data_IF_702269302321
#
_entry.id   IF_702269302321
#
_cell.length_a   1.000
_cell.length_b   1.000
_cell.length_c   1.000
_cell.angle_alpha   90.00
_cell.angle_beta   90.00
_cell.angle_gamma   90.00
#
_symmetry.space_group_name_H-M   'P 1'
#
loop_
_entity.id
_entity.type
_entity.pdbx_description
1 polymer ?
#
# COMPACT_ATOMS: atom_id res chain seq x y z
N UNK A 1 -1.81 3.01 -1.66
CA UNK A 1 -2.79 2.80 -1.07
C UNK A 1 -3.64 1.94 -2.31
N UNK A 2 -4.69 0.71 -2.50
CA UNK A 2 -5.35 -0.01 -3.40
C UNK A 2 -5.94 1.11 -4.57
N UNK A 3 -6.25 0.28 -5.65
CA UNK A 3 -6.77 0.85 -6.77
C UNK A 3 -8.42 0.81 -6.48
N UNK A 4 -8.99 0.47 -5.71
CA UNK A 4 -10.37 0.68 -5.33
C UNK A 4 -10.45 1.79 -4.21
N UNK A 5 -9.25 2.08 -3.53
CA UNK A 5 -9.44 3.25 -2.42
C UNK A 5 -9.19 4.54 -3.50
N UNK A 6 -8.25 4.11 -4.67
CA UNK A 6 -7.70 5.45 -5.50
C UNK A 6 -9.08 5.98 -6.15
N UNK A 7 -10.14 4.53 -6.35
CA UNK A 7 -11.19 5.03 -7.59
C UNK A 7 -12.37 6.11 -6.24
N UNK A 8 -12.19 5.50 -5.22
CA UNK A 8 -13.45 6.23 -4.01
C UNK A 8 -12.32 7.73 -3.86
N UNK A 9 -11.38 7.87 -4.24
CA UNK A 9 -10.92 9.51 -3.98
C UNK A 9 -11.87 10.13 -5.20
N UNK A 10 -12.34 9.96 -5.90
CA UNK A 10 -13.70 10.13 -6.84
C UNK A 10 -14.97 10.56 -6.42
N UNK A 11 -15.11 10.22 -5.52
CA UNK A 11 -16.07 10.05 -4.54
C UNK A 11 -16.03 11.58 -3.47
N UNK A 12 -16.86 12.87 -3.43
CA UNK A 12 -16.53 13.59 -2.28
C UNK A 12 -17.38 13.56 -0.76
N UNK A 13 -18.14 12.86 -0.90
CA UNK A 13 -19.10 11.82 0.13
C UNK A 13 -17.52 11.42 1.24
N UNK A 14 -16.72 10.50 0.42
CA UNK A 14 -15.68 9.80 0.87
C UNK A 14 -14.98 10.57 1.27
N UNK A 15 -14.58 11.82 0.70
CA UNK A 15 -13.08 12.48 0.79
C UNK A 15 -13.65 13.43 1.93
N UNK A 16 -14.92 13.77 2.45
CA UNK A 16 -15.60 14.57 3.51
C UNK A 16 -15.05 13.55 4.60
N UNK A 17 -15.54 12.16 4.54
CA UNK A 17 -15.74 11.67 5.77
C UNK A 17 -14.35 11.30 6.43
N UNK A 18 -13.45 10.97 4.87
CA UNK A 18 -12.06 11.12 5.36
C UNK A 18 -11.23 12.47 6.06
N UNK A 19 -11.56 13.68 5.49
CA UNK A 19 -11.24 14.66 6.44
C UNK A 19 -12.02 14.92 7.52
N UNK A 20 -13.48 14.77 8.16
CA UNK A 20 -13.66 14.67 9.21
C UNK A 20 -12.78 13.39 10.47
N UNK A 21 -12.51 12.81 9.95
CA UNK A 21 -11.57 11.42 10.33
C UNK A 21 -10.12 12.34 10.73
N UNK A 22 -9.72 13.19 10.33
CA UNK A 22 -8.37 13.97 10.37
C UNK A 22 -8.06 13.97 11.75
N UNK A 23 -6.71 13.46 12.65
CA UNK A 23 -6.69 13.71 14.31
C UNK A 23 -7.00 15.41 14.50
N UNK A 24 -6.50 16.70 13.77
CA UNK A 24 -6.87 17.79 14.16
C UNK A 24 -8.01 18.43 14.34
N UNK A 25 -8.93 17.74 13.61
CA UNK A 25 -10.15 17.98 13.03
C UNK A 25 -11.41 17.36 13.70
N UNK A 26 -11.49 16.04 14.20
CA UNK A 26 -11.45 15.15 15.41
C UNK A 26 -11.89 15.60 16.60
N UNK A 27 -9.96 16.19 16.81
CA UNK A 27 -9.81 16.96 18.45
C UNK A 27 -10.65 18.38 18.55
N UNK A 28 -10.89 19.13 17.25
CA UNK A 28 -11.93 20.03 17.16
C UNK A 28 -13.22 20.01 17.42
N UNK A 29 -13.52 19.17 16.53
CA UNK A 29 -15.30 18.83 16.45
C UNK A 29 -15.59 17.85 18.04
N UNK A 30 -14.77 16.74 18.31
CA UNK A 30 -15.17 16.91 19.88
C UNK A 30 -15.63 17.72 20.62
N UNK A 31 -14.50 19.06 20.94
CA UNK A 31 -14.78 19.83 21.94
C UNK A 31 -16.33 20.61 21.45
N UNK A 32 -16.78 20.67 20.69
CA UNK A 32 -17.74 20.90 19.79
C UNK A 32 -19.13 19.91 20.96
N UNK A 33 -19.51 20.02 21.96
CA UNK A 33 -20.40 19.37 22.43
C UNK A 33 -21.74 19.73 22.31
N UNK A 34 -22.18 19.98 21.30
CA UNK A 34 -23.39 20.26 21.13
C UNK A 34 -23.76 19.65 19.23
N UNK A 35 -24.38 18.72 18.81
CA UNK A 35 -24.39 18.07 18.10
C UNK A 35 -25.08 19.07 16.65
N UNK A 36 -25.56 19.93 16.97
CA UNK A 36 -26.21 21.04 15.90
C UNK A 36 -24.44 21.78 15.00
N UNK A 37 -24.11 21.83 16.38
CA UNK A 37 -22.58 22.96 15.97
C UNK A 37 -21.63 21.81 14.87
N UNK A 38 -21.55 20.03 15.77
CA UNK A 38 -20.61 19.26 14.62
C UNK A 38 -20.98 19.48 13.54
N UNK A 39 -22.65 19.42 13.29
CA UNK A 39 -23.31 19.22 11.94
C UNK A 39 -22.82 20.38 11.16
N UNK A 40 -22.98 21.96 11.75
CA UNK A 40 -22.21 23.09 10.81
C UNK A 40 -21.05 23.06 10.64
N UNK A 41 -20.26 22.48 11.18
CA UNK A 41 -18.65 22.04 10.99
C UNK A 41 -18.59 21.26 9.75
N UNK A 42 -19.51 20.24 9.83
CA UNK A 42 -19.08 19.34 8.91
C UNK A 42 -19.49 19.78 7.80
N UNK A 43 -20.76 20.61 7.14
CA UNK A 43 -21.66 21.19 6.29
C UNK A 43 -20.45 22.03 5.90
N UNK A 44 -19.90 22.57 6.48
CA UNK A 44 -18.53 23.69 6.47
C UNK A 44 -17.65 22.56 5.04
N UNK A 45 -17.04 21.34 5.84
CA UNK A 45 -15.98 20.89 5.48
C UNK A 45 -16.54 20.14 3.76
N UNK A 46 -17.79 19.93 4.10
CA UNK A 46 -18.28 19.53 2.78
C UNK A 46 -18.53 20.23 1.90
N UNK A 47 -19.07 21.63 2.34
CA UNK A 47 -18.88 22.55 1.28
C UNK A 47 -17.82 23.03 0.26
N UNK A 48 -16.23 22.56 1.06
CA UNK A 48 -14.99 23.06 0.70
C UNK A 48 -14.68 21.81 -0.65
N UNK A 49 -15.01 21.06 -0.04
CA UNK A 49 -14.61 19.40 -0.64
C UNK A 49 -15.50 19.76 -2.16
N UNK A 50 -17.26 19.66 -2.01
CA UNK A 50 -18.01 20.24 -3.30
C UNK A 50 -17.28 21.50 -3.96
N UNK A 51 -17.13 22.45 -3.81
CA UNK A 51 -16.09 23.32 -4.32
C UNK A 51 -15.37 23.57 -4.93
N UNK A 52 -14.27 22.44 -4.32
CA UNK A 52 -12.78 22.14 -4.94
C UNK A 52 -13.21 20.69 -6.07
N UNK A 53 -14.45 20.04 -6.06
CA UNK A 53 -14.61 19.02 -7.09
C UNK A 53 -15.12 19.65 -8.26
N UNK A 54 -16.32 21.17 -7.63
CA UNK A 54 -17.10 21.76 -8.96
C UNK A 54 -15.99 22.17 -9.50
N UNK A 55 -14.73 23.03 -9.29
CA UNK A 55 -14.04 23.63 -10.41
C UNK A 55 -13.34 22.74 -11.23
N UNK A 56 -13.57 21.64 -11.37
CA UNK A 56 -12.82 20.47 -12.28
C UNK A 56 -13.71 19.59 -12.72
N UNK A 57 -14.75 19.95 -12.65
CA UNK A 57 -16.04 19.31 -13.29
C UNK A 57 -16.80 20.07 -14.38
N UNK A 58 -17.08 19.47 -15.59
CA UNK A 58 -17.71 20.31 -16.71
C UNK A 58 -18.99 20.75 -16.54
N UNK A 59 -19.21 21.84 -16.78
CA UNK A 59 -20.50 22.52 -16.19
C UNK A 59 -21.76 21.99 -16.06
N UNK A 60 -21.95 20.79 -17.03
CA UNK A 60 -23.39 19.84 -17.33
C UNK A 60 -23.28 18.52 -15.78
N UNK A 61 -22.02 18.19 -15.06
CA UNK A 61 -22.08 17.79 -14.21
C UNK A 61 -21.92 18.30 -12.59
N UNK A 62 -22.08 19.65 -12.67
CA UNK A 62 -22.54 20.34 -11.45
C UNK A 62 -23.08 19.53 -10.18
N UNK A 63 -22.36 18.90 -8.87
CA UNK A 63 -22.84 18.85 -8.00
C UNK A 63 -23.64 20.08 -7.29
N UNK A 64 -24.87 19.67 -7.19
CA UNK A 64 -25.50 20.67 -6.33
C UNK A 64 -24.93 21.16 -4.72
N UNK A 65 -24.42 22.49 -4.19
CA UNK A 65 -24.49 22.47 -2.93
C UNK A 65 -25.45 22.11 -2.15
N UNK A 66 -25.70 21.36 -1.88
CA UNK A 66 -27.02 21.07 -1.26
C UNK A 66 -27.48 21.81 -0.18
N UNK A 67 -26.54 22.51 0.29
CA UNK A 67 -26.97 23.53 1.46
C UNK A 67 -25.78 24.73 1.34
N UNK A 68 -26.42 25.76 0.15
CA UNK A 68 -25.56 26.78 0.74
C UNK A 68 -26.01 27.90 1.36
N UNK A 69 -26.63 27.16 2.88
CA UNK A 69 -26.82 28.18 4.04
C UNK A 69 -25.66 27.45 4.89
N UNK A 70 -24.85 28.11 5.38
CA UNK A 70 -25.37 29.82 5.66
C UNK A 70 -24.35 30.67 5.70
N UNK A 71 -23.80 32.03 5.40
CA UNK A 71 -22.95 32.98 6.28
C UNK A 71 -23.16 33.06 8.10
N UNK A 72 -24.51 32.69 8.09
CA UNK A 72 -25.14 32.26 9.84
C UNK A 72 -24.54 31.23 10.05
N UNK A 73 -24.04 30.19 9.71
CA UNK A 73 -23.73 28.83 10.28
C UNK A 73 -22.02 29.30 10.54
N UNK A 74 -21.57 29.76 10.11
CA UNK A 74 -19.58 30.23 9.98
C UNK A 74 -19.84 31.17 10.74
N UNK A 75 -20.96 31.76 10.94
CA UNK A 75 -20.56 33.15 11.72
C UNK A 75 -21.16 32.54 13.09
N UNK A 76 -22.06 31.61 13.44
CA UNK A 76 -22.28 31.05 14.64
C UNK A 76 -20.87 30.24 15.40
N UNK A 77 -20.39 29.77 14.18
CA UNK A 77 -19.67 28.88 14.04
C UNK A 77 -18.28 29.29 15.07
N UNK A 78 -17.56 30.70 14.53
CA UNK A 78 -17.13 32.22 14.93
C UNK A 78 -17.40 32.27 16.20
N UNK A 79 -18.27 32.25 16.51
CA UNK A 79 -18.79 32.34 18.05
C UNK A 79 -18.45 31.19 19.16
N UNK A 80 -18.23 30.44 18.55
CA UNK A 80 -17.57 29.42 19.49
C UNK A 80 -16.14 28.40 19.09
N UNK A 81 -15.63 28.53 18.23
CA UNK A 81 -14.12 28.32 17.43
C UNK A 81 -13.35 29.84 17.38
N UNK A 82 -11.91 29.17 17.73
CA UNK A 82 -11.46 30.32 17.36
C UNK A 82 -10.79 30.39 15.86
N UNK A 83 -10.38 31.87 15.43
CA UNK A 83 -10.10 31.69 14.20
C UNK A 83 -9.09 30.53 13.62
N UNK A 84 -7.82 30.86 14.47
CA UNK A 84 -7.08 29.33 14.36
C UNK A 84 -7.65 28.12 14.29
N UNK A 85 -8.74 27.67 14.94
CA UNK A 85 -9.26 26.63 14.68
C UNK A 85 -10.48 26.39 13.41
N UNK A 86 -11.14 27.89 12.77
CA UNK A 86 -11.66 27.76 11.58
C UNK A 86 -10.30 27.54 10.45
N UNK A 87 -9.23 28.34 10.22
CA UNK A 87 -8.45 28.25 9.43
C UNK A 87 -7.99 26.55 9.14
N UNK A 88 -7.19 25.97 10.44
CA UNK A 88 -7.29 24.65 10.46
C UNK A 88 -8.48 23.70 10.20
N UNK A 89 -9.73 23.97 9.84
CA UNK A 89 -10.83 23.23 9.42
C UNK A 89 -10.64 23.95 7.75
N UNK A 90 -10.76 24.83 7.49
CA UNK A 90 -10.28 25.18 6.07
C UNK A 90 -9.05 24.69 5.60
N UNK A 91 -7.91 25.06 6.12
CA UNK A 91 -6.73 24.57 5.49
C UNK A 91 -6.64 22.95 4.91
N UNK A 92 -6.97 22.34 6.46
CA UNK A 92 -6.87 20.72 5.87
C UNK A 92 -8.22 20.19 4.93
N UNK A 93 -9.36 20.81 5.20
CA UNK A 93 -10.47 20.26 4.10
C UNK A 93 -9.81 20.42 2.64
N UNK A 94 -9.35 21.75 2.51
CA UNK A 94 -8.38 22.17 1.10
C UNK A 94 -7.86 21.52 0.45
N UNK A 95 -6.15 21.06 1.59
CA UNK A 95 -5.53 20.00 1.48
C UNK A 95 -5.84 19.25 1.19
N UNK A 96 -6.20 18.62 1.90
CA UNK A 96 -6.85 16.84 1.57
C UNK A 96 -7.44 16.46 0.32
N UNK A 97 -8.36 17.41 0.18
CA UNK A 97 -9.52 17.61 -1.41
C UNK A 97 -8.51 17.73 -2.34
N UNK A 98 -7.49 18.52 -2.25
CA UNK A 98 -6.45 19.01 -3.44
C UNK A 98 -5.57 17.45 -3.96
N UNK A 99 -5.21 17.19 -2.46
CA UNK A 99 -4.05 16.16 -2.87
C UNK A 99 -5.30 14.69 -3.27
N UNK A 100 -6.46 14.40 -2.96
CA UNK A 100 -6.98 13.84 -3.03
C UNK A 100 -7.37 13.56 -4.68
N UNK A 101 -8.02 14.90 -4.88
CA UNK A 101 -8.10 15.18 -6.15
C UNK A 101 -7.24 14.61 -7.55
N UNK A 102 -6.16 15.29 -6.82
CA UNK A 102 -4.70 15.41 -7.84
C UNK A 102 -3.87 13.49 -7.77
N UNK A 103 -4.18 13.06 -7.02
CA UNK A 103 -4.17 11.39 -6.82
C UNK A 103 -5.24 10.72 -7.63
N UNK A 104 -6.41 11.15 -7.49
CA UNK A 104 -7.19 10.62 -8.48
C UNK A 104 -6.89 10.63 -9.94
N UNK A 105 -5.86 11.32 -10.56
CA UNK A 105 -5.64 11.80 -12.25
C UNK A 105 -4.89 11.11 -12.55
N UNK A 106 -3.66 10.58 -11.46
CA UNK A 106 -2.47 9.40 -11.44
C UNK A 106 -2.49 8.59 -12.14
N UNK A 107 -2.35 8.15 -13.10
CA UNK A 107 -2.32 7.03 -14.02
C UNK A 107 -2.23 5.94 -13.60
N UNK A 108 -2.62 5.24 -12.85
CA UNK A 108 -2.68 4.00 -11.59
C UNK A 108 -1.91 2.87 -12.22
N UNK A 109 -1.48 2.31 -10.95
CA UNK A 109 -1.06 0.73 -11.43
C UNK A 109 -1.90 -0.30 -12.38
N UNK A 110 -1.03 -1.12 -12.83
CA UNK A 110 -1.68 -2.40 -13.61
C UNK A 110 -3.06 -2.29 -13.61
N UNK A 111 -3.94 -1.77 -14.49
CA UNK A 111 -5.52 -1.87 -14.05
C UNK A 111 -5.87 -3.25 -14.94
N UNK A 112 -5.48 -4.05 -14.55
CA UNK A 112 -5.58 -5.64 -14.28
C UNK A 112 -6.88 -5.89 -14.93
N UNK A 113 -7.48 -6.06 -15.43
CA UNK A 113 -8.76 -6.21 -15.52
C UNK A 113 -9.62 -7.94 -14.37
N UNK A 114 -8.66 -8.38 -14.30
CA UNK A 114 -8.80 -9.84 -13.45
C UNK A 114 -8.47 -9.39 -11.72
N UNK A 115 -8.44 -8.37 -11.77
CA UNK A 115 -7.85 -7.97 -9.86
C UNK A 115 -9.23 -7.59 -9.12
N UNK A 116 -10.66 -7.63 -9.86
CA UNK A 116 -11.54 -7.26 -9.27
C UNK A 116 -12.17 -8.33 -9.49
N UNK A 117 -11.82 -9.60 -10.13
CA UNK A 117 -12.77 -10.86 -10.01
C UNK A 117 -11.73 -11.44 -8.99
N UNK A 118 -10.38 -11.19 -8.57
CA UNK A 118 -9.36 -11.67 -7.61
C UNK A 118 -9.92 -11.00 -6.14
N UNK A 119 -10.50 -9.90 -5.95
CA UNK A 119 -10.28 -8.48 -5.14
C UNK A 119 -9.12 -8.29 -4.61
N UNK A 120 -8.20 -8.39 -5.78
CA UNK A 120 -6.80 -7.49 -5.30
C UNK A 120 -6.34 -6.37 -5.52
N UNK A 121 -7.61 -5.85 -5.97
CA UNK A 121 -7.79 -4.47 -6.23
C UNK A 121 -8.47 -3.49 -5.45
N UNK A 122 -8.61 -4.24 -4.20
CA UNK A 122 -8.97 -4.15 -3.08
C UNK A 122 -7.64 -3.66 -1.80
N UNK A 123 -6.54 -4.19 -2.26
CA UNK A 123 -5.36 -4.34 -1.13
C UNK A 123 -4.18 -3.58 -2.11
N UNK A 124 -3.60 -3.38 -1.26
CA UNK A 124 -1.84 -2.60 -1.94
C UNK A 124 -1.11 -3.70 -2.12
N UNK A 125 -1.13 -3.97 -3.74
CA UNK A 125 -0.14 -4.63 -3.97
C UNK A 125 1.18 -4.57 -3.31
N UNK A 126 1.73 -5.95 -2.94
CA UNK A 126 3.52 -6.12 -2.29
C UNK A 126 4.19 -7.27 -2.70
N UNK A 127 5.25 -7.46 -2.80
CA UNK A 127 5.91 -8.71 -2.48
C UNK A 127 6.60 -9.03 -1.08
N UNK A 128 6.89 -10.02 -0.84
CA UNK A 128 7.63 -10.42 0.57
C UNK A 128 8.56 -11.60 -0.33
N UNK A 129 9.86 -10.88 0.37
CA UNK A 129 11.37 -11.30 0.11
C UNK A 129 11.96 -10.70 -1.25
N UNK A 130 13.02 -10.92 -1.61
CA UNK A 130 13.76 -10.10 -2.43
C UNK A 130 13.05 -10.70 -3.83
N UNK A 131 13.26 -10.18 -4.84
CA UNK A 131 12.73 -10.19 -5.86
C UNK A 131 14.19 -9.07 -7.08
N UNK A 132 13.59 -9.48 -8.84
CA UNK A 132 14.67 -8.72 -9.48
C UNK A 132 13.62 -7.91 -10.32
N UNK A 133 12.28 -8.17 -10.38
CA UNK A 133 11.31 -7.82 -11.19
C UNK A 133 11.36 -5.84 -11.82
N UNK A 134 11.67 -5.50 -12.97
CA UNK A 134 12.22 -4.20 -13.41
C UNK A 134 10.89 -3.61 -13.70
N UNK A 135 9.71 -4.28 -13.34
CA UNK A 135 8.42 -3.57 -14.11
C UNK A 135 7.93 -2.82 -13.05
N UNK A 136 8.61 -2.44 -11.51
CA UNK A 136 7.44 -2.38 -10.05
C UNK A 136 7.86 -0.72 -9.69
N UNK A 137 8.35 -0.36 -11.09
CA UNK A 137 9.09 1.28 -10.36
C UNK A 137 10.39 1.39 -9.83
N UNK A 138 10.58 2.59 -9.53
CA UNK A 138 12.23 2.80 -8.77
C UNK A 138 12.33 3.40 -7.69
N UNK A 139 11.21 3.31 -6.76
CA UNK A 139 11.24 3.16 -5.26
C UNK A 139 10.79 2.28 -4.28
N UNK A 140 11.44 2.09 -3.61
CA UNK A 140 11.41 0.49 -2.97
C UNK A 140 10.42 0.79 -1.37
N UNK A 141 9.83 0.81 -1.38
CA UNK A 141 8.97 1.03 0.23
C UNK A 141 9.16 -0.44 0.94
N UNK A 142 9.98 -0.34 2.03
CA UNK A 142 9.78 -1.90 3.11
C UNK A 142 8.94 -1.75 4.31
N UNK A 143 8.32 -1.99 4.16
CA UNK A 143 7.12 -2.10 5.33
C UNK A 143 7.83 -2.87 6.47
N UNK A 144 7.49 -2.46 7.94
CA UNK A 144 7.62 -3.00 9.19
C UNK A 144 6.91 -4.68 8.75
N UNK A 145 7.36 -5.51 9.74
CA UNK A 145 7.03 -7.17 9.77
C UNK A 145 5.26 -7.42 10.51
N UNK A 146 5.28 -6.34 11.59
CA UNK A 146 3.44 -6.36 12.01
C UNK A 146 2.53 -6.37 11.20
N UNK A 147 3.01 -5.57 9.64
CA UNK A 147 1.63 -5.15 8.53
C UNK A 147 1.53 -6.65 8.31
N UNK A 148 2.12 -7.74 8.29
CA UNK A 148 1.97 -9.15 7.86
C UNK A 148 0.59 -9.64 8.98
N UNK A 149 0.44 -9.15 9.82
CA UNK A 149 -0.05 -9.26 10.98
C UNK A 149 -1.71 -9.01 10.96
N UNK A 150 -1.50 -7.83 10.29
CA UNK A 150 -3.41 -7.32 10.03
C UNK A 150 -4.30 -8.01 9.68
N UNK A 151 -5.27 -7.69 9.87
CA UNK A 151 -6.35 -8.88 9.27
C UNK A 151 -6.68 -8.89 8.00
N UNK A 152 -6.47 -7.37 7.36
CA UNK A 152 -6.78 -7.59 5.82
C UNK A 152 -5.31 -7.92 5.06
N UNK A 153 -4.13 -8.22 5.71
CA UNK A 153 -2.94 -8.76 5.15
C UNK A 153 -3.03 -10.34 4.44
N UNK A 154 -2.94 -10.64 3.61
CA UNK A 154 -2.48 -12.14 2.91
C UNK A 154 -1.87 -12.13 2.45
N UNK A 155 -1.20 -13.34 1.70
CA UNK A 155 0.19 -13.66 0.63
C UNK A 155 -0.64 -14.58 -0.16
N UNK A 156 0.15 -14.84 -1.01
CA UNK A 156 -0.09 -15.88 -2.36
C UNK A 156 1.11 -16.63 -2.60
N UNK A 157 1.19 -17.67 -2.95
CA UNK A 157 2.17 -18.31 -3.88
C UNK A 157 1.72 -19.08 -4.84
N UNK A 158 1.80 -18.75 -6.32
CA UNK A 158 2.32 -17.53 -6.69
C UNK A 158 1.49 -16.85 -6.59
N UNK A 159 1.69 -15.79 -8.10
CA UNK A 159 0.81 -14.60 -8.01
C UNK A 159 -0.92 -15.10 -8.41
N UNK A 160 -1.72 -14.08 -7.86
CA UNK A 160 -3.23 -14.24 -7.97
C UNK A 160 -3.74 -14.82 -8.88
N UNK A 161 -2.67 -13.64 -10.03
CA UNK A 161 -3.36 -14.03 -11.62
C UNK A 161 -2.63 -14.82 -12.43
N UNK A 162 -2.09 -15.80 -11.89
CA UNK A 162 -1.91 -16.92 -12.14
C UNK A 162 -2.59 -17.77 -12.46
N UNK A 163 -3.87 -17.86 -11.15
CA UNK A 163 -4.74 -18.83 -10.88
C UNK A 163 -5.90 -18.68 -12.08
N UNK A 164 -6.44 -17.40 -12.53
CA UNK A 164 -7.35 -17.31 -13.41
C UNK A 164 -7.21 -18.33 -15.06
N UNK A 165 -5.95 -17.87 -15.31
CA UNK A 165 -5.27 -18.35 -16.88
C UNK A 165 -4.56 -19.87 -16.64
N UNK A 166 -4.70 -20.68 -15.02
CA UNK A 166 -4.21 -21.96 -15.10
C UNK A 166 -2.53 -22.01 -15.00
N UNK A 167 -2.22 -20.73 -15.36
CA UNK A 167 -0.79 -21.30 -14.88
C UNK A 167 -0.15 -21.61 -13.54
N UNK A 168 -1.02 -21.02 -12.50
CA UNK A 168 -0.75 -21.63 -11.13
C UNK A 168 0.02 -23.80 -11.12
N UNK A 169 -0.98 -24.37 -11.97
CA UNK A 169 -0.68 -25.18 -11.94
C UNK A 169 0.38 -25.76 -12.88
N UNK A 170 1.14 -25.57 -13.24
CA UNK A 170 2.30 -25.53 -13.88
C UNK A 170 3.15 -25.14 -12.50
N UNK A 171 3.15 -24.25 -11.90
CA UNK A 171 3.82 -23.92 -10.36
C UNK A 171 3.71 -25.00 -9.37
N UNK A 172 2.59 -25.10 -9.25
CA UNK A 172 2.15 -25.69 -8.24
C UNK A 172 1.52 -27.21 -8.78
N UNK A 173 2.18 -28.36 -8.98
CA UNK A 173 1.60 -29.33 -10.21
C UNK A 173 0.94 -30.87 -9.13
N UNK A 174 1.01 -30.42 -7.66
CA UNK A 174 0.21 -31.15 -6.40
C UNK A 174 -1.07 -30.71 -6.09
N UNK A 175 -1.51 -29.47 -7.01
CA UNK A 175 -2.66 -28.49 -6.92
C UNK A 175 -3.48 -28.92 -8.13
N UNK A 176 -4.96 -29.05 -7.78
CA UNK A 176 -5.85 -29.74 -8.98
C UNK A 176 -6.62 -28.85 -9.69
N UNK A 177 -6.10 -28.92 -11.42
CA UNK A 177 -7.30 -27.86 -12.03
C UNK A 177 -8.40 -28.46 -12.03
N UNK A 178 -9.41 -27.47 -11.76
CA UNK A 178 -10.91 -28.14 -11.88
C UNK A 178 -11.71 -27.67 -13.56
N UNK A 179 -10.89 -26.80 -13.89
CA UNK A 179 -11.33 -26.44 -15.27
C UNK A 179 -11.75 -25.21 -15.42
N UNK A 180 -12.23 -24.71 -14.61
CA UNK A 180 -13.08 -23.42 -15.08
C UNK A 180 -12.84 -22.32 -13.94
N UNK A 181 -12.44 -21.40 -14.72
CA UNK A 181 -12.21 -19.90 -13.91
C UNK A 181 -12.62 -19.56 -12.55
N UNK A 182 -14.09 -19.98 -12.42
CA UNK A 182 -14.91 -19.38 -11.35
C UNK A 182 -13.67 -20.96 -10.40
N UNK A 183 -13.93 -21.67 -10.31
CA UNK A 183 -12.93 -22.65 -9.63
C UNK A 183 -11.17 -22.20 -9.52
N UNK A 184 -10.91 -21.92 -10.33
CA UNK A 184 -9.51 -21.18 -10.29
C UNK A 184 -9.31 -19.96 -8.98
N UNK A 185 -10.43 -19.27 -9.09
CA UNK A 185 -10.26 -17.87 -8.68
C UNK A 185 -10.54 -18.29 -7.25
N UNK A 186 -11.94 -19.36 -6.72
CA UNK A 186 -12.31 -19.68 -5.44
C UNK A 186 -10.73 -20.70 -4.96
N UNK A 187 -10.14 -21.32 -5.65
CA UNK A 187 -8.86 -22.28 -5.49
C UNK A 187 -7.24 -20.95 -4.63
N UNK A 188 -7.51 -19.50 -5.29
CA UNK A 188 -6.98 -18.75 -5.36
C UNK A 188 -7.43 -18.17 -3.81
N UNK A 189 -8.51 -18.18 -3.49
CA UNK A 189 -8.86 -17.99 -2.13
C UNK A 189 -8.50 -18.53 -1.32
N UNK A 190 -8.70 -20.20 -1.18
CA UNK A 190 -8.15 -20.73 -0.62
C UNK A 190 -6.90 -21.17 -0.74
N UNK A 191 -5.82 -20.36 -1.37
CA UNK A 191 -4.77 -20.98 -1.45
C UNK A 191 -3.87 -19.75 -0.12
N UNK A 192 -4.67 -18.28 -0.44
CA UNK A 192 -4.19 -17.42 0.72
C UNK A 192 -3.80 -18.01 1.70
N UNK A 193 -2.42 -17.65 2.14
CA UNK A 193 -1.68 -17.37 3.74
C UNK A 193 -2.18 -16.27 4.60
N UNK A 194 -2.04 -16.34 6.01
CA UNK A 194 -2.43 -15.58 7.13
C UNK A 194 -1.44 -15.66 8.22
N UNK A 195 -0.67 -14.34 8.55
CA UNK A 195 0.92 -15.21 9.08
C UNK A 195 -0.03 -14.77 10.80
N UNK A 196 -1.30 -14.43 10.75
CA UNK A 196 -2.02 -15.06 12.46
C UNK A 196 -2.15 -16.33 12.31
N UNK A 197 -2.32 -17.17 11.43
CA UNK A 197 -2.47 -18.56 11.44
C UNK A 197 -1.08 -19.35 12.20
N UNK A 198 -1.36 -19.92 12.93
CA UNK A 198 -0.53 -20.94 13.38
C UNK A 198 -0.01 -21.88 12.67
N UNK A 199 1.93 -21.93 12.66
CA UNK A 199 2.25 -22.43 11.75
C UNK A 199 2.35 -22.30 10.13
N UNK A 200 1.92 -21.05 9.93
CA UNK A 200 2.20 -20.08 8.80
C UNK A 200 3.33 -20.28 8.32
N UNK A 201 4.50 -19.85 9.23
CA UNK A 201 6.09 -19.84 8.52
C UNK A 201 6.40 -21.55 8.10
N UNK A 202 6.12 -22.34 8.71
CA UNK A 202 6.40 -23.54 8.50
C UNK A 202 5.53 -23.98 6.99
N UNK A 203 4.42 -23.71 7.05
CA UNK A 203 3.83 -23.88 5.76
C UNK A 203 3.94 -23.14 4.33
N UNK A 204 4.62 -21.71 4.51
CA UNK A 204 5.19 -21.22 3.80
C UNK A 204 6.97 -21.31 2.93
N UNK A 205 7.49 -22.36 4.51
CA UNK A 205 8.61 -22.77 3.84
C UNK A 205 8.76 -24.02 3.07
N UNK A 206 7.81 -25.02 3.85
CA UNK A 206 7.15 -25.86 2.90
C UNK A 206 6.88 -25.78 1.76
N UNK A 207 6.16 -24.94 1.16
CA UNK A 207 5.73 -24.47 -0.01
C UNK A 207 7.28 -24.18 -0.94
N UNK A 208 7.75 -23.14 -0.41
CA UNK A 208 8.96 -22.76 -0.91
C UNK A 208 9.77 -24.00 -1.36
N UNK A 209 10.42 -24.46 -0.62
CA UNK A 209 11.39 -26.27 -0.54
C UNK A 209 10.70 -26.94 -1.70
N UNK A 210 9.62 -27.10 -1.67
CA UNK A 210 8.62 -27.97 -2.30
C UNK A 210 8.57 -27.99 -4.22
N UNK A 211 8.10 -26.29 -4.07
CA UNK A 211 8.91 -25.41 -5.75
C UNK A 211 10.20 -25.70 -6.18
N UNK A 212 11.15 -25.28 -5.33
CA UNK A 212 12.32 -25.15 -5.48
C UNK A 212 13.42 -26.63 -5.30
N UNK A 213 12.47 -27.28 -5.08
CA UNK A 213 12.69 -29.37 -4.92
C UNK A 213 12.52 -29.80 -5.90
N UNK A 214 11.20 -29.33 -6.57
CA UNK A 214 10.60 -29.65 -7.95
C UNK A 214 11.49 -29.52 -9.05
N UNK A 215 12.09 -27.77 -8.95
CA UNK A 215 12.60 -27.58 -10.19
C UNK A 215 14.76 -27.78 -9.87
N UNK A 216 14.97 -28.24 -9.00
CA UNK A 216 16.37 -29.14 -8.38
C UNK A 216 16.16 -30.13 -8.55
N UNK A 217 15.17 -30.65 -8.35
CA UNK A 217 14.74 -32.59 -8.73
C UNK A 217 15.45 -32.98 -7.23
N UNK A 218 15.35 -32.47 -6.02
CA UNK A 218 16.10 -33.02 -4.75
C UNK A 218 15.06 -32.33 -3.42
N UNK A 219 14.96 -32.95 -2.80
CA UNK A 219 13.85 -32.79 -1.60
C UNK A 219 15.02 -32.15 -0.43
N UNK A 220 16.22 -32.01 -0.47
CA UNK A 220 16.96 -31.48 0.40
C UNK A 220 17.72 -30.05 -0.22
N UNK A 221 16.75 -29.03 0.50
CA UNK A 221 17.06 -27.68 0.12
C UNK A 221 17.66 -26.78 1.03
N UNK A 222 18.87 -26.16 0.76
CA UNK A 222 19.17 -25.33 1.92
C UNK A 222 19.11 -23.56 1.80
N UNK A 223 19.32 -22.58 2.85
CA UNK A 223 18.91 -21.17 1.96
C UNK A 223 19.88 -20.95 0.92
N UNK A 224 20.78 -21.18 0.61
CA UNK A 224 21.76 -20.85 -0.74
C UNK A 224 20.90 -21.20 -1.82
N UNK A 225 19.83 -22.50 -2.17
CA UNK A 225 19.22 -22.71 -2.99
C UNK A 225 17.76 -21.57 -3.14
N UNK A 226 17.44 -21.33 -2.02
CA UNK A 226 16.48 -20.13 -1.84
C UNK A 226 16.72 -19.13 -2.44
N UNK A 227 17.62 -18.60 -2.05
CA UNK A 227 18.60 -17.09 -2.58
C UNK A 227 19.21 -17.68 -4.60
N UNK A 228 19.55 -18.39 -4.62
CA UNK A 228 19.96 -19.15 -5.81
C UNK A 228 18.54 -18.57 -6.58
N UNK A 229 17.56 -19.63 -6.14
CA UNK A 229 16.17 -19.57 -6.79
C UNK A 229 15.48 -18.15 -7.02
N UNK A 230 15.28 -16.97 -5.77
CA UNK A 230 15.34 -15.57 -6.02
C UNK A 230 16.03 -14.71 -6.84
N UNK A 231 17.28 -14.87 -6.92
CA UNK A 231 18.34 -14.64 -8.00
C UNK A 231 17.53 -14.52 -9.63
N UNK A 232 16.84 -15.86 -9.87
CA UNK A 232 16.32 -15.69 -11.17
C UNK A 232 14.82 -16.05 -11.61
N UNK A 233 13.80 -15.82 -10.82
CA UNK A 233 12.81 -16.36 -10.57
C UNK A 233 12.36 -15.07 -10.53
N UNK A 234 10.83 -15.04 -11.60
CA UNK A 234 10.17 -13.61 -12.18
C UNK A 234 9.72 -13.24 -10.69
N UNK A 235 9.55 -11.82 -10.38
CA UNK A 235 8.70 -11.41 -8.67
C UNK A 235 7.00 -12.12 -8.93
N UNK A 236 6.35 -12.37 -9.97
CA UNK A 236 5.03 -12.99 -10.23
C UNK A 236 5.52 -14.20 -9.48
N UNK A 237 6.41 -14.99 -9.40
CA UNK A 237 6.82 -16.50 -8.50
C UNK A 237 7.08 -16.39 -7.32
N UNK A 238 7.34 -15.93 -7.11
CA UNK A 238 7.63 -15.16 -5.04
C UNK A 238 5.87 -15.04 -4.88
N UNK A 239 6.50 -15.10 -3.41
CA UNK A 239 5.26 -14.46 -2.52
C UNK A 239 4.38 -13.43 -2.88
N UNK A 240 3.52 -13.30 -3.44
CA UNK A 240 2.45 -11.70 -3.51
C UNK A 240 2.08 -11.60 -2.18
N UNK A 241 1.83 -10.60 -1.84
CA UNK A 241 1.53 -9.80 -0.74
C UNK A 241 0.15 -8.65 -1.21
N UNK A 242 -1.03 -9.02 -0.44
CA UNK A 242 -2.48 -8.27 -0.92
C UNK A 242 -2.03 -7.80 1.26
N UNK A 243 -2.08 -6.11 0.99
CA UNK A 243 -1.69 -5.30 2.35
C UNK A 243 -2.93 -4.83 2.34
N UNK A 244 -3.51 -3.90 3.60
CA UNK A 244 -4.55 -3.47 3.64
C UNK A 244 -5.03 -2.07 2.57
N UNK A 245 -5.77 -1.82 2.53
CA UNK A 245 -6.16 -0.40 1.16
C UNK A 245 -5.23 0.71 1.46
N UNK A 246 -4.99 1.03 2.92
CA UNK A 246 -4.02 2.21 3.51
C UNK A 246 -2.97 1.87 4.44
N UNK A 247 -1.95 1.67 4.50
CA UNK A 247 -0.56 1.98 4.99
C UNK A 247 -0.52 2.82 5.66
N UNK A 248 -0.75 3.17 7.12
CA UNK A 248 0.20 4.77 7.95
C UNK A 248 1.17 4.57 7.64
N UNK A 249 2.24 5.51 7.38
CA UNK A 249 3.83 6.05 6.87
C UNK A 249 4.54 5.70 8.13
N UNK A 250 4.10 5.35 9.54
CA UNK A 250 4.47 4.53 10.71
C UNK A 250 4.65 3.37 10.30
N UNK A 251 4.20 2.55 9.82
CA UNK A 251 4.31 1.21 9.15
C UNK A 251 5.59 1.18 8.13
N UNK A 252 5.81 2.11 7.75
CA UNK A 252 7.19 2.09 6.82
C UNK A 252 8.40 1.69 7.46
N UNK A 253 9.20 0.98 7.46
CA UNK A 253 10.14 0.34 8.02
C UNK A 253 11.66 1.49 7.05
N UNK A 254 11.54 1.39 5.92
CA UNK A 254 12.98 2.35 5.36
C UNK A 254 11.99 2.00 3.90
N UNK A 255 12.70 3.56 3.43
CA UNK A 255 12.54 4.20 1.52
C UNK A 255 14.01 3.75 0.96
N UNK A 256 13.77 2.83 0.16
CA UNK A 256 15.01 3.17 -0.92
C UNK A 256 14.81 3.79 -1.86
N UNK A 257 15.33 5.16 -2.66
CA UNK A 257 15.60 5.55 -4.03
C UNK A 257 16.28 6.18 -4.36
N UNK A 258 16.39 5.77 -5.83
CA UNK A 258 17.38 6.28 -6.92
C UNK A 258 18.07 7.80 -6.30
N UNK A 259 19.00 8.47 -6.00
CA UNK A 259 19.73 9.25 -6.53
C UNK A 259 19.02 10.54 -7.45
N UNK A 260 19.25 9.83 -8.66
CA UNK A 260 18.37 10.29 -9.79
C UNK A 260 17.43 10.41 -9.70
N UNK A 261 16.54 9.30 -9.19
CA UNK A 261 14.91 9.91 -8.93
C UNK A 261 14.88 10.93 -7.92
N UNK A 262 15.35 10.74 -6.89
CA UNK A 262 15.28 12.10 -5.52
C UNK A 262 15.74 13.18 -6.01
N UNK A 263 16.69 13.44 -6.84
CA UNK A 263 17.63 14.93 -7.29
C UNK A 263 16.22 15.54 -8.75
N UNK A 264 15.56 14.44 -8.84
CA UNK A 264 14.22 14.61 -9.88
C UNK A 264 13.07 15.71 -9.04
N UNK A 265 12.86 15.34 -8.09
CA UNK A 265 12.18 15.77 -7.09
C UNK A 265 11.98 17.31 -7.30
N UNK A 266 10.79 17.74 -7.01
CA UNK A 266 10.99 19.47 -6.15
C UNK A 266 11.74 19.45 -5.16
N UNK A 267 12.23 20.90 -4.78
CA UNK A 267 13.03 21.19 -3.33
C UNK A 267 12.15 20.76 -2.35
N UNK A 268 10.85 21.35 -2.02
CA UNK A 268 9.86 21.02 -1.34
C UNK A 268 9.42 19.45 -0.92
N UNK A 269 9.56 18.24 -2.07
CA UNK A 269 9.45 16.96 -2.30
C UNK A 269 10.81 16.84 -1.31
N UNK A 270 11.93 17.04 -1.88
CA UNK A 270 13.41 16.67 -1.32
C UNK A 270 12.81 17.23 0.65
N UNK A 271 12.95 18.15 0.49
CA UNK A 271 12.69 18.25 2.42
C UNK A 271 11.27 17.85 3.07
N UNK A 272 10.51 17.63 1.98
CA UNK A 272 9.18 16.61 3.01
C UNK A 272 10.01 15.32 2.96
N UNK A 273 10.23 14.69 2.05
CA UNK A 273 10.75 13.29 2.16
C UNK A 273 12.10 12.61 3.61
N UNK A 274 12.81 13.83 3.11
CA UNK A 274 13.73 13.90 4.17
C UNK A 274 13.48 14.12 5.51
N UNK A 275 12.51 14.73 5.87
CA UNK A 275 11.47 15.37 7.32
C UNK A 275 10.64 14.47 7.61
N UNK A 276 9.86 13.69 6.60
CA UNK A 276 9.16 12.17 6.91
C UNK A 276 9.53 11.31 7.26
N UNK A 277 10.34 10.93 6.50
CA UNK A 277 11.42 9.81 6.30
C UNK A 277 12.57 9.36 7.24
N UNK A 278 13.19 10.44 7.20
CA UNK A 278 14.74 11.03 8.12
C UNK A 278 15.51 9.72 8.09
N UNK A 279 16.23 8.76 8.88
CA UNK A 279 16.73 7.59 8.69
C UNK A 279 16.38 6.89 8.38
N UNK A 280 15.07 6.90 7.62
CA UNK A 280 14.38 5.27 6.42
C UNK A 280 14.48 6.01 5.25
N UNK A 281 15.30 6.96 5.17
CA UNK A 281 14.85 7.24 3.36
C UNK A 281 16.87 6.85 3.43
N UNK A 282 17.10 6.03 2.50
CA UNK A 282 18.50 6.10 1.83
C UNK A 282 18.15 5.78 0.51
N UNK A 283 18.96 7.22 0.27
CA UNK A 283 18.84 7.79 -1.60
C UNK A 283 20.26 7.38 -2.30
N UNK A 284 20.13 6.01 -2.85
CA UNK A 284 21.32 5.25 -3.32
C UNK A 284 21.86 5.97 -4.91
N UNK A 285 23.40 6.46 -4.52
CA UNK A 285 24.21 6.09 -5.59
C UNK A 285 24.46 4.90 -6.72
N UNK A 286 23.38 4.06 -7.63
CA UNK A 286 23.40 3.24 -8.27
C UNK A 286 24.77 2.94 -8.59
N UNK A 287 25.73 2.90 -8.47
CA UNK A 287 27.08 3.50 -9.08
C UNK A 287 27.58 2.54 -10.42
N UNK A 288 26.16 2.92 -11.42
CA UNK A 288 26.41 1.83 -12.73
C UNK A 288 25.53 0.54 -12.34
N UNK A 289 25.40 -0.47 -11.46
CA UNK A 289 24.20 -1.15 -11.02
C UNK A 289 22.98 -0.94 -11.72
N UNK A 290 22.56 -2.32 -11.89
CA UNK A 290 20.87 -2.26 -12.07
C UNK A 290 20.42 -2.03 -10.18
N UNK A 291 19.26 -1.10 -10.28
CA UNK A 291 19.11 -1.00 -8.96
C UNK A 291 18.35 -2.29 -8.37
N UNK A 292 17.51 -2.76 -9.14
CA UNK A 292 17.42 -4.23 -7.95
C UNK A 292 18.15 -4.86 -7.61
N UNK A 293 19.36 -5.09 -8.49
CA UNK A 293 20.64 -5.77 -8.55
C UNK A 293 21.00 -5.15 -6.66
N UNK A 294 21.10 -3.72 -6.83
CA UNK A 294 21.48 -3.50 -5.48
C UNK A 294 20.38 -3.87 -4.27
N UNK A 295 19.27 -3.36 -4.20
CA UNK A 295 17.93 -3.82 -3.29
C UNK A 295 18.13 -5.33 -3.14
N UNK A 296 18.36 -6.25 -4.14
CA UNK A 296 18.47 -7.72 -3.84
C UNK A 296 19.86 -7.97 -2.92
N UNK A 297 20.89 -7.55 -3.35
CA UNK A 297 22.20 -7.48 -2.30
C UNK A 297 21.93 -7.16 -0.87
N UNK A 298 21.33 -5.78 -0.94
CA UNK A 298 20.76 -4.79 0.61
C UNK A 298 19.84 -6.10 1.46
N UNK A 299 19.08 -6.50 0.68
CA UNK A 299 17.95 -7.70 1.13
C UNK A 299 18.57 -9.05 1.92
N UNK A 300 19.82 -9.15 0.95
CA UNK A 300 20.16 -10.22 1.20
C UNK A 300 21.95 -10.51 1.98
N UNK A 301 22.43 -9.99 2.05
CA UNK A 301 23.62 -9.41 2.45
C UNK A 301 23.48 -9.34 3.94
N UNK A 302 22.17 -8.96 4.23
CA UNK A 302 21.82 -8.55 5.69
C UNK A 302 21.81 -10.05 6.55
N UNK A 303 21.61 -10.78 5.42
CA UNK A 303 21.30 -12.59 6.31
C UNK A 303 22.58 -13.48 6.59
N UNK A 304 22.82 -13.68 7.03
CA UNK A 304 24.12 -14.25 8.28
C UNK A 304 23.56 -16.06 7.74
N UNK A 305 24.52 -16.74 7.13
CA UNK A 305 23.76 -17.66 6.91
C UNK A 305 24.71 -18.98 7.98
N UNK A 306 25.64 -18.02 8.82
CA UNK A 306 26.35 -19.12 10.20
C UNK A 306 25.36 -19.45 11.32
N UNK A 307 24.21 -17.92 11.36
CA UNK A 307 23.66 -17.77 12.72
C UNK A 307 22.34 -18.26 11.98
N UNK A 308 21.68 -18.30 11.01
CA UNK A 308 20.59 -17.78 10.91
C UNK A 308 19.99 -17.11 11.33
N UNK A 309 20.31 -16.16 11.64
CA UNK A 309 19.73 -14.45 12.06
C UNK A 309 20.37 -13.64 11.02
N UNK A 310 19.35 -12.62 11.40
CA UNK A 310 20.02 -11.48 9.85
C UNK A 310 20.93 -10.40 11.40
N UNK A 311 22.00 -9.85 10.79
CA UNK A 311 22.73 -9.03 11.59
C UNK A 311 21.83 -7.64 11.59
N UNK A 312 21.35 -7.66 13.17
CA UNK A 312 20.70 -6.11 13.76
C UNK A 312 21.55 -5.22 13.89
N UNK A 313 22.75 -4.88 13.05
CA UNK A 313 22.96 -3.44 13.05
C UNK A 313 21.83 -2.54 11.77
N UNK A 314 20.84 -1.84 12.61
CA UNK A 314 19.58 -1.23 12.12
C UNK A 314 18.15 -1.92 11.84
N UNK A 315 17.33 -2.68 12.26
CA UNK A 315 16.05 -2.51 13.15
C UNK A 315 15.42 -2.66 11.93
N UNK A 316 15.89 -2.93 10.62
CA UNK A 316 14.94 -3.51 9.80
C UNK A 316 14.81 -5.00 9.78
N UNK A 317 14.48 -5.99 10.38
CA UNK A 317 14.31 -7.48 9.67
C UNK A 317 13.54 -7.87 8.81
N UNK A 318 14.29 -8.21 7.69
CA UNK A 318 13.96 -9.24 6.83
C UNK A 318 13.84 -10.56 7.03
N UNK A 319 13.21 -11.18 7.86
CA UNK A 319 13.05 -12.38 8.56
C UNK A 319 12.33 -13.43 7.94
N UNK A 320 13.06 -13.96 6.74
CA UNK A 320 12.64 -15.05 6.07
C UNK A 320 12.99 -16.10 6.52
N UNK A 321 11.54 -16.45 7.32
CA UNK A 321 11.29 -17.44 7.99
C UNK A 321 12.19 -17.86 9.39
N UNK A 322 11.38 -17.37 10.61
CA UNK A 322 12.16 -18.22 11.93
C UNK A 322 11.04 -19.23 12.51
#
# INVERSE_FOLDING_TARGET
>A
MSRSHIDLLRDPHFITNTIIEHNQLRNILSRLNTPVLIDYAQDLIKTIVITEFNKQTPTAAIIPIVDASSPIKKEILSTVLSEKELDIIHRYALDITQASLNLSKEPMGMGFNGDKALGTDQHVFAILGPHRGQYYGEIAVVFKRELMLHPSSHFSIPAATLFPNGHVYTCLPWVIDYGTQDSRIHQFYKSKLHCSVSGYEYAAATLLIAIIGKDNKTTSIDMNDVIRWWEKVDSHMVFESYLPSRIPLSYIDHVYMPEIVFNSLTCQAQHSARTIFRDKLTVTNNNGKLYETYLFEQFTKRFDPNTNELSTSKGTMINLFA
#
